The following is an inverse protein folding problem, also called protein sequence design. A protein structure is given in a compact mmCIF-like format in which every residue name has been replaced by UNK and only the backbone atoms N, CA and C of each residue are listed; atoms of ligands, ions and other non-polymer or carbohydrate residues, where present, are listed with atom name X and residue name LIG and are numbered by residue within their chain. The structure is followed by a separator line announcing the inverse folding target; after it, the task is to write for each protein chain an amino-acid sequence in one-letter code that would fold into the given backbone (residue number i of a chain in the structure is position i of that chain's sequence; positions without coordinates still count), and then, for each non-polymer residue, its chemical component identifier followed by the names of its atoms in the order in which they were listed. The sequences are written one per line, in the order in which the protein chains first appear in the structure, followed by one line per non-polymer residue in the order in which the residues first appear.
data_IF_412323901960
#
_entry.id   IF_412323901960
#
_cell.length_a   1.000
_cell.length_b   1.000
_cell.length_c   1.000
_cell.angle_alpha   90.00
_cell.angle_beta   90.00
_cell.angle_gamma   90.00
#
_symmetry.space_group_name_H-M   'P 1'
#
loop_
_entity.id
_entity.type
_entity.pdbx_description
1 polymer ?
#
# COMPACT_ATOMS: atom_id res chain seq x y z
N UNK A 1 -4.06 -29.82 -22.13
CA UNK A 1 -4.77 -29.58 -20.50
C UNK A 1 -4.30 -28.12 -19.88
N UNK A 2 -5.19 -27.63 -20.11
CA UNK A 2 -5.04 -26.34 -18.89
C UNK A 2 -5.10 -27.14 -17.47
N UNK A 3 -3.56 -26.88 -16.80
CA UNK A 3 -3.84 -27.29 -15.37
C UNK A 3 -4.74 -26.34 -14.54
N UNK A 4 -5.70 -27.11 -14.00
CA UNK A 4 -6.30 -26.46 -12.75
C UNK A 4 -5.95 -25.77 -11.91
N UNK A 5 -6.50 -24.33 -12.37
CA UNK A 5 -6.19 -22.96 -11.48
C UNK A 5 -5.76 -23.49 -9.82
N UNK A 6 -4.69 -23.25 -9.86
CA UNK A 6 -4.10 -23.35 -8.32
C UNK A 6 -5.38 -22.45 -7.40
N UNK A 7 -6.22 -23.93 -6.44
CA UNK A 7 -6.93 -23.65 -6.22
C UNK A 7 -6.13 -23.15 -4.39
N UNK A 8 -5.01 -22.22 -4.62
CA UNK A 8 -4.96 -21.80 -3.18
C UNK A 8 -6.13 -21.86 -1.81
N UNK A 9 -5.90 -22.77 -0.99
CA UNK A 9 -6.87 -22.87 0.29
C UNK A 9 -6.99 -21.57 0.84
N UNK A 10 -7.47 -21.04 0.81
CA UNK A 10 -7.57 -19.39 1.56
C UNK A 10 -7.67 -19.59 2.70
N UNK A 11 -6.39 -19.73 3.20
CA UNK A 11 -6.69 -19.61 4.67
C UNK A 11 -7.09 -18.31 5.47
N UNK A 12 -8.24 -18.16 6.13
CA UNK A 12 -9.06 -17.88 7.02
C UNK A 12 -9.83 -18.22 7.48
N UNK A 13 -11.00 -17.31 8.39
CA UNK A 13 -11.98 -17.74 9.24
C UNK A 13 -13.14 -17.24 8.61
N UNK A 14 -14.31 -17.70 9.06
CA UNK A 14 -15.64 -17.17 8.81
C UNK A 14 -16.05 -16.75 9.87
N UNK A 15 -16.69 -15.81 9.95
CA UNK A 15 -16.99 -15.18 11.09
C UNK A 15 -18.42 -14.37 10.55
N UNK A 16 -19.24 -13.47 11.63
CA UNK A 16 -20.32 -12.53 11.68
C UNK A 16 -19.94 -11.30 12.60
N UNK A 17 -20.51 -10.17 11.09
CA UNK A 17 -20.69 -9.37 12.33
C UNK A 17 -22.04 -8.40 12.13
N UNK A 18 -22.01 -7.57 12.56
CA UNK A 18 -23.22 -7.17 13.70
C UNK A 18 -23.18 -5.40 13.40
N UNK A 19 -24.14 -5.06 12.18
CA UNK A 19 -23.55 -3.20 11.75
C UNK A 19 -24.66 -2.60 13.07
N UNK A 20 -24.42 -1.43 13.00
CA UNK A 20 -25.38 -0.66 13.74
C UNK A 20 -26.46 -0.38 14.15
N UNK A 21 -27.49 -0.56 12.54
CA UNK A 21 -28.58 -1.12 12.50
C UNK A 21 -29.29 -2.28 12.56
N UNK A 22 -28.67 -3.40 13.80
CA UNK A 22 -28.67 -4.73 14.45
C UNK A 22 -28.72 -5.76 13.33
N UNK A 23 -28.41 -5.17 11.78
CA UNK A 23 -28.12 -6.49 10.81
C UNK A 23 -27.05 -7.42 10.82
N UNK A 24 -27.11 -8.41 10.80
CA UNK A 24 -25.93 -9.94 11.08
C UNK A 24 -25.42 -10.25 9.13
N UNK A 25 -24.29 -9.51 9.02
CA UNK A 25 -23.96 -10.14 8.30
C UNK A 25 -22.61 -11.28 7.87
N UNK A 26 -22.78 -11.99 7.18
CA UNK A 26 -21.62 -13.04 6.89
C UNK A 26 -20.21 -12.34 6.67
N UNK A 27 -19.38 -12.28 7.26
CA UNK A 27 -17.75 -12.29 6.63
C UNK A 27 -16.65 -13.26 6.86
N UNK A 28 -15.82 -12.59 6.26
CA UNK A 28 -14.66 -13.87 5.70
C UNK A 28 -13.34 -13.02 6.52
N UNK A 29 -12.83 -13.69 6.81
CA UNK A 29 -11.71 -12.66 7.68
C UNK A 29 -10.37 -13.53 7.21
N UNK A 30 -9.40 -12.54 6.31
CA UNK A 30 -8.35 -14.03 5.38
C UNK A 30 -7.35 -13.20 6.00
N UNK A 31 -6.41 -14.79 6.14
CA UNK A 31 -5.05 -14.88 6.25
C UNK A 31 -4.25 -13.55 4.98
N UNK A 32 -3.40 -12.90 5.19
CA UNK A 32 -2.99 -12.14 4.21
C UNK A 32 -1.93 -13.45 3.17
N UNK A 33 -1.91 -12.82 1.78
CA UNK A 33 -0.65 -13.66 1.22
C UNK A 33 0.42 -12.53 1.77
N UNK A 34 1.87 -13.22 1.45
CA UNK A 34 2.93 -12.57 1.96
C UNK A 34 3.81 -11.56 1.44
N UNK A 35 3.19 -10.96 0.21
CA UNK A 35 3.25 -9.75 -0.65
C UNK A 35 2.30 -8.62 0.17
N UNK A 36 1.46 -8.69 0.81
CA UNK A 36 1.02 -7.69 1.55
C UNK A 36 0.90 -7.58 3.21
N UNK A 37 1.83 -8.42 3.50
CA UNK A 37 2.17 -8.29 4.83
C UNK A 37 3.00 -6.74 5.16
N UNK A 38 3.34 -6.40 4.08
CA UNK A 38 4.08 -4.59 4.60
C UNK A 38 2.27 -4.02 5.22
N UNK A 39 1.76 -4.22 4.18
CA UNK A 39 0.25 -3.27 4.25
C UNK A 39 -0.29 -3.79 5.65
N UNK A 40 -0.17 -4.99 6.28
CA UNK A 40 -0.82 -5.28 7.77
C UNK A 40 0.36 -4.82 8.57
N UNK A 41 1.13 -4.59 8.30
CA UNK A 41 2.22 -3.75 9.45
C UNK A 41 1.41 -2.20 9.47
N UNK A 42 1.55 -2.02 8.00
CA UNK A 42 1.22 -0.59 8.16
C UNK A 42 -0.09 0.02 8.85
N UNK A 43 -1.31 -1.01 8.47
CA UNK A 43 -2.59 -1.31 9.28
C UNK A 43 -2.50 -1.06 10.93
N UNK A 44 -1.39 -2.09 11.47
CA UNK A 44 -1.22 -2.28 12.75
C UNK A 44 -1.77 -1.41 13.83
N UNK A 45 -1.64 0.02 13.57
CA UNK A 45 -2.08 0.84 13.98
C UNK A 45 -3.51 1.58 14.29
N UNK A 46 -4.29 0.86 13.07
CA UNK A 46 -5.22 1.55 13.01
C UNK A 46 -6.30 0.08 12.99
N UNK A 47 -7.45 -0.27 13.97
CA UNK A 47 -8.07 -1.18 13.94
C UNK A 47 -8.87 -1.59 12.49
N UNK A 48 -9.58 -0.45 12.49
CA UNK A 48 -10.28 -0.16 11.33
C UNK A 48 -9.96 -0.81 9.99
N UNK A 49 -8.27 0.27 9.21
CA UNK A 49 -7.31 -0.62 8.27
C UNK A 49 -7.36 -2.20 8.33
N UNK A 50 -6.72 -2.11 9.27
CA UNK A 50 -7.44 -3.78 9.42
C UNK A 50 -7.92 -4.55 9.09
N UNK A 51 -9.08 -4.19 9.65
CA UNK A 51 -10.55 -4.64 9.97
C UNK A 51 -10.81 -4.71 8.06
N UNK A 52 -10.85 -3.79 7.52
CA UNK A 52 -11.22 -3.20 6.31
C UNK A 52 -10.29 -4.11 4.97
N UNK A 53 -9.08 -4.54 5.40
CA UNK A 53 -7.67 -4.75 4.75
C UNK A 53 -7.91 -6.44 4.75
N UNK A 54 -8.48 -7.12 5.65
CA UNK A 54 -8.61 -8.36 6.13
C UNK A 54 -9.96 -9.37 5.97
N UNK A 55 -11.19 -8.49 5.43
CA UNK A 55 -12.31 -9.12 5.46
C UNK A 55 -13.45 -8.83 4.24
N UNK A 56 -13.71 -9.38 4.14
CA UNK A 56 -14.86 -9.76 2.59
C UNK A 56 -16.49 -10.39 3.33
N UNK A 57 -17.01 -9.60 1.84
CA UNK A 57 -18.59 -10.02 2.43
C UNK A 57 -18.89 -11.24 1.70
N UNK A 58 -20.28 -11.74 1.83
CA UNK A 58 -20.80 -12.58 0.76
C UNK A 58 -21.57 -11.81 0.12
N UNK A 59 -21.29 -11.07 -0.79
CA UNK A 59 -22.33 -9.86 -1.82
C UNK A 59 -21.92 -9.74 -3.17
N UNK A 60 -22.60 -10.17 -4.12
CA UNK A 60 -22.42 -9.76 -5.58
C UNK A 60 -22.01 -8.28 -5.57
N UNK A 61 -20.63 -7.86 -6.33
CA UNK A 61 -19.68 -6.63 -6.76
C UNK A 61 -21.03 -5.92 -7.43
N UNK A 62 -21.36 -4.87 -6.44
CA UNK A 62 -21.72 -3.97 -7.46
C UNK A 62 -21.59 -3.32 -8.48
N UNK A 63 -22.27 -3.52 -9.60
CA UNK A 63 -21.75 -3.03 -10.69
C UNK A 63 -20.76 -1.94 -10.82
N UNK A 64 -19.79 -1.88 -11.08
CA UNK A 64 -18.36 -0.47 -11.01
C UNK A 64 -17.68 -0.51 -10.08
N UNK A 65 -18.32 -1.30 -8.88
CA UNK A 65 -17.01 -1.68 -7.51
C UNK A 65 -15.52 -1.80 -8.27
N UNK A 66 -14.80 -1.05 -8.29
CA UNK A 66 -13.67 -2.12 -8.66
C UNK A 66 -13.41 -2.64 -7.16
N UNK A 67 -12.46 -3.69 -7.51
CA UNK A 67 -11.79 -4.50 -5.85
C UNK A 67 -11.43 -3.22 -5.43
N UNK A 68 -10.99 -3.20 -4.24
CA UNK A 68 -9.95 -1.73 -3.37
C UNK A 68 -8.72 -2.80 -3.17
N UNK A 69 -8.83 -3.79 -3.82
CA UNK A 69 -7.43 -4.66 -4.03
C UNK A 69 -7.42 -5.27 -5.31
N UNK A 70 -6.90 -4.93 -6.61
CA UNK A 70 -7.12 -5.50 -7.80
C UNK A 70 -6.53 -6.93 -7.46
N UNK A 71 -5.41 -7.18 -7.31
CA UNK A 71 -4.55 -7.99 -7.45
C UNK A 71 -4.56 -9.42 -5.99
N UNK A 72 -5.96 -8.90 -5.21
CA UNK A 72 -6.13 -9.99 -4.18
C UNK A 72 -7.28 -11.07 -4.52
N UNK A 73 -7.36 -12.30 -5.41
CA UNK A 73 -8.72 -13.09 -5.50
C UNK A 73 -9.03 -12.95 -4.30
N UNK A 74 -10.42 -12.66 -4.28
CA UNK A 74 -11.29 -13.01 -3.24
C UNK A 74 -11.32 -14.38 -2.89
N UNK A 75 -11.83 -15.28 -2.04
CA UNK A 75 -12.36 -16.33 -1.93
C UNK A 75 -13.91 -16.48 -2.76
N UNK A 76 -14.19 -17.34 -2.93
CA UNK A 76 -14.81 -17.76 -3.99
C UNK A 76 -16.50 -17.58 -3.47
N UNK A 77 -17.45 -16.70 -4.10
CA UNK A 77 -18.58 -15.78 -3.30
C UNK A 77 -18.07 -14.81 -2.34
N UNK A 78 -17.19 -14.25 -2.43
CA UNK A 78 -17.14 -13.02 -1.72
C UNK A 78 -16.40 -12.07 -2.18
N UNK A 79 -16.91 -10.66 -1.74
CA UNK A 79 -16.06 -10.41 -2.43
C UNK A 79 -15.42 -8.97 -1.47
N UNK A 80 -14.57 -7.63 -1.39
CA UNK A 80 -13.58 -7.07 -0.40
C UNK A 80 -14.71 -6.19 -0.34
N UNK A 81 -14.72 -5.69 0.95
CA UNK A 81 -15.58 -4.66 1.96
C UNK A 81 -14.95 -3.37 1.61
N UNK A 82 -16.30 -1.88 1.27
CA UNK A 82 -15.71 -0.88 0.92
C UNK A 82 -14.92 -0.31 1.68
N UNK A 83 -14.16 1.16 1.41
CA UNK A 83 -14.25 1.81 2.68
C UNK A 83 -15.42 2.49 3.42
N UNK A 84 -14.43 2.74 4.92
CA UNK A 84 -14.96 2.61 5.51
C UNK A 84 -16.71 2.31 5.96
N UNK A 85 -16.49 0.56 5.38
CA UNK A 85 -17.37 -0.46 5.87
C UNK A 85 -17.55 -0.57 7.20
N UNK A 86 -16.32 -0.37 7.95
CA UNK A 86 -16.00 -0.58 9.40
C UNK A 86 -16.94 -0.03 10.39
N UNK A 87 -16.90 1.29 9.80
CA UNK A 87 -17.64 2.55 10.48
C UNK A 87 -19.13 2.04 11.31
N UNK A 88 -19.85 1.59 10.36
CA UNK A 88 -21.43 0.73 9.97
C UNK A 88 -21.13 -0.07 11.21
N UNK A 89 -19.97 -0.72 11.52
CA UNK A 89 -20.04 -1.66 12.60
C UNK A 89 -20.39 -1.42 14.34
N UNK A 90 -21.09 -2.45 14.45
CA UNK A 90 -20.56 -2.14 16.27
C UNK A 90 -19.91 -2.67 16.77
N UNK A 91 -19.14 -2.01 17.98
CA UNK A 91 -18.17 -1.94 18.76
C UNK A 91 -17.41 -3.46 18.93
N UNK A 92 -18.26 -4.33 19.22
CA UNK A 92 -18.09 -5.71 19.26
C UNK A 92 -18.01 -6.63 18.60
N UNK A 93 -18.22 -5.73 17.49
CA UNK A 93 -18.16 -7.14 16.13
C UNK A 93 -16.76 -6.70 15.24
N UNK A 94 -16.57 -4.50 15.79
CA UNK A 94 -15.16 -4.03 15.08
C UNK A 94 -14.14 -4.79 15.99
N UNK A 95 -14.39 -5.58 17.34
CA UNK A 95 -13.19 -5.87 18.38
C UNK A 95 -13.08 -7.31 17.90
N UNK A 96 -13.69 -8.18 17.42
CA UNK A 96 -13.87 -9.39 17.19
C UNK A 96 -13.60 -9.49 16.11
N UNK A 97 -13.80 -8.68 14.60
CA UNK A 97 -13.12 -9.06 13.64
C UNK A 97 -11.68 -8.56 13.55
N UNK A 98 -11.08 -7.53 14.62
CA UNK A 98 -9.66 -7.03 14.60
C UNK A 98 -8.96 -8.29 14.89
N UNK A 99 -9.21 -8.76 16.22
CA UNK A 99 -8.79 -9.79 16.84
C UNK A 99 -8.65 -11.06 16.06
N UNK A 100 -9.39 -11.57 15.17
CA UNK A 100 -9.90 -12.67 13.75
C UNK A 100 -8.29 -12.18 13.39
N UNK A 101 -8.42 -10.75 12.67
CA UNK A 101 -7.44 -10.17 11.76
C UNK A 101 -6.00 -10.30 12.30
N UNK A 102 -5.91 -9.97 13.52
CA UNK A 102 -4.73 -9.47 14.54
C UNK A 102 -3.88 -11.54 14.10
N UNK A 103 -4.89 -12.37 15.18
CA UNK A 103 -4.64 -13.89 14.97
C UNK A 103 -3.97 -14.46 13.49
N UNK A 104 -4.80 -14.17 12.69
CA UNK A 104 -4.27 -14.51 11.45
C UNK A 104 -3.08 -14.13 10.38
N UNK A 105 -2.44 -12.70 11.14
CA UNK A 105 -1.57 -11.93 10.45
C UNK A 105 -0.74 -11.38 10.95
N UNK A 106 -0.84 -11.01 12.23
CA UNK A 106 0.45 -10.30 12.75
C UNK A 106 1.74 -11.48 12.78
N UNK A 107 1.64 -12.22 13.40
CA UNK A 107 2.70 -13.10 13.63
C UNK A 107 3.59 -13.07 12.31
N UNK A 108 2.64 -13.83 11.28
CA UNK A 108 3.72 -13.93 10.18
C UNK A 108 3.85 -12.49 9.42
N UNK A 109 3.09 -11.23 9.46
CA UNK A 109 3.67 -9.68 9.47
C UNK A 109 4.92 -9.50 9.65
N UNK A 110 5.38 -9.71 11.36
CA UNK A 110 6.23 -9.71 12.30
C UNK A 110 7.44 -10.59 11.80
N UNK A 111 7.34 -11.73 11.49
CA UNK A 111 8.25 -12.71 10.88
C UNK A 111 9.03 -12.31 9.38
N UNK A 112 7.93 -11.87 8.60
CA UNK A 112 8.30 -11.09 7.43
C UNK A 112 8.61 -10.08 7.78
N UNK A 113 8.92 -8.71 8.31
CA UNK A 113 9.53 -7.73 8.74
C UNK A 113 11.04 -7.97 9.29
N UNK A 114 11.18 -8.82 10.65
CA UNK A 114 12.37 -9.47 10.64
C UNK A 114 12.99 -10.05 9.26
N UNK A 115 12.97 -10.56 8.16
CA UNK A 115 13.59 -10.60 7.39
C UNK A 115 13.93 -10.12 6.13
N UNK A 116 12.87 -8.75 6.01
CA UNK A 116 12.87 -7.74 5.46
C UNK A 116 14.21 -7.00 6.21
N UNK A 117 14.47 -6.88 7.34
CA UNK A 117 15.32 -6.54 8.28
C UNK A 117 16.91 -6.85 7.83
N UNK A 118 16.90 -8.29 7.94
CA UNK A 118 18.38 -9.03 7.62
C UNK A 118 18.25 -8.84 6.18
N UNK A 119 17.40 -8.98 5.45
CA UNK A 119 17.49 -9.16 3.79
C UNK A 119 18.42 -7.19 3.46
N UNK A 120 18.11 -6.54 4.15
CA UNK A 120 18.25 -4.91 3.82
C UNK A 120 20.04 -5.11 4.36
N UNK A 121 19.94 -5.60 5.56
CA UNK A 121 21.07 -5.25 6.25
C UNK A 121 22.57 -6.42 5.02
N UNK A 122 21.74 -7.43 4.48
CA UNK A 122 22.46 -8.19 3.21
C UNK A 122 23.03 -6.88 2.01
N UNK A 123 21.60 -6.59 1.92
CA UNK A 123 22.01 -5.96 0.59
C UNK A 123 22.39 -4.16 0.42
N UNK A 124 22.20 -3.37 1.53
CA UNK A 124 23.01 -1.77 2.14
C UNK A 124 24.09 -1.68 1.40
N UNK A 125 24.65 -2.73 1.56
CA UNK A 125 26.41 -2.42 1.57
C UNK A 125 26.90 -2.36 -0.45
N UNK A 126 26.18 -3.59 -0.71
CA UNK A 126 25.74 -3.81 -2.00
C UNK A 126 25.39 -2.28 -2.89
N UNK A 127 23.96 -1.91 -2.60
CA UNK A 127 23.51 -0.82 -3.04
C UNK A 127 24.10 0.49 -2.54
N UNK A 128 25.02 0.93 -1.93
CA UNK A 128 26.36 1.46 -1.14
C UNK A 128 26.93 1.62 -2.38
N UNK A 129 27.98 0.89 -2.36
CA UNK A 129 29.10 0.34 -3.58
C UNK A 129 28.40 0.42 -4.94
N UNK A 130 27.16 0.60 -5.03
CA UNK A 130 26.57 1.02 -6.90
C UNK A 130 25.98 2.58 -6.23
N UNK A 131 25.64 2.86 -5.59
CA UNK A 131 25.84 4.57 -5.59
C UNK A 131 26.86 5.01 -5.25
N UNK A 132 28.02 4.63 -4.92
CA UNK A 132 29.30 5.20 -5.12
C UNK A 132 30.10 4.93 -6.18
N UNK A 133 29.88 3.92 -6.90
CA UNK A 133 30.10 3.59 -8.60
C UNK A 133 29.29 4.93 -9.55
N UNK A 134 28.13 5.21 -9.50
CA UNK A 134 26.93 5.68 -10.19
C UNK A 134 26.98 7.28 -10.13
N UNK A 135 26.96 7.75 -8.68
CA UNK A 135 27.27 9.02 -8.42
C UNK A 135 28.32 9.97 -9.03
N UNK A 136 29.25 9.17 -9.53
CA UNK A 136 30.26 10.04 -10.66
C UNK A 136 29.75 10.22 -11.51
N UNK A 137 29.55 9.33 -12.48
CA UNK A 137 28.61 9.25 -13.46
C UNK A 137 27.55 10.39 -13.70
N UNK A 138 26.39 10.08 -12.90
CA UNK A 138 25.15 10.91 -12.58
C UNK A 138 25.86 12.42 -12.28
N UNK A 139 26.57 12.69 -11.42
CA UNK A 139 27.41 14.16 -11.33
C UNK A 139 28.17 14.71 -13.10
N UNK A 140 28.69 13.88 -13.80
CA UNK A 140 29.03 14.14 -14.66
C UNK A 140 28.38 14.45 -15.81
N UNK A 141 27.11 13.80 -15.91
CA UNK A 141 26.08 14.30 -16.72
C UNK A 141 25.17 15.24 -16.24
N UNK A 142 24.67 15.48 -14.86
CA UNK A 142 23.98 16.62 -14.54
C UNK A 142 24.93 18.05 -14.27
N UNK A 143 26.42 18.07 -14.33
CA UNK A 143 27.01 19.36 -14.07
C UNK A 143 27.22 20.23 -15.13
N UNK A 144 27.13 19.53 -16.73
CA UNK A 144 27.05 20.19 -17.77
C UNK A 144 25.61 20.63 -17.75
N UNK A 145 24.24 20.07 -17.84
CA UNK A 145 22.90 20.38 -17.91
C UNK A 145 22.31 20.96 -17.01
N UNK A 146 23.56 21.32 -15.62
CA UNK A 146 22.73 22.46 -14.70
C UNK A 146 23.67 23.77 -15.25
N UNK A 147 24.49 23.77 -15.62
CA UNK A 147 25.27 24.83 -16.42
C UNK A 147 24.86 25.44 -17.27
N UNK A 148 24.38 24.44 -18.58
CA UNK A 148 23.72 24.97 -19.32
C UNK A 148 22.35 25.75 -19.19
N UNK A 149 21.39 24.85 -18.19
CA UNK A 149 20.39 26.11 -17.36
C UNK A 149 20.48 27.44 -16.51
N UNK A 150 21.64 27.35 -15.84
CA UNK A 150 21.91 28.59 -15.18
C UNK A 150 22.81 29.32 -16.56
N UNK A 151 23.10 29.03 -17.61
CA UNK A 151 23.65 29.83 -18.57
C UNK A 151 22.47 30.80 -19.50
N UNK A 152 21.54 29.30 -19.46
CA UNK A 152 20.13 29.94 -20.12
C UNK A 152 19.15 31.49 -19.30
N UNK A 153 19.29 30.72 -18.36
CA UNK A 153 18.87 31.44 -16.95
C UNK A 153 19.34 32.94 -16.39
N UNK A 154 20.32 33.24 -16.39
CA UNK A 154 21.31 34.28 -16.44
C UNK A 154 21.55 35.03 -18.05
N UNK A 155 20.94 34.59 -19.20
CA UNK A 155 21.21 35.10 -20.36
C UNK A 155 19.77 35.78 -20.63
N UNK A 156 18.68 36.09 -20.00
CA UNK A 156 18.04 37.14 -20.15
C UNK A 156 18.27 38.67 -19.97
N UNK A 157 18.20 39.40 -21.28
CA UNK A 157 18.98 40.72 -21.60
C UNK A 157 18.20 41.36 -20.39
N UNK A 158 19.23 42.24 -19.62
CA UNK A 158 18.96 43.54 -18.79
C UNK A 158 18.62 44.69 -19.85
N UNK A 159 17.06 45.05 -19.75
CA UNK A 159 16.65 45.98 -20.63
C UNK A 159 17.28 47.36 -20.10
N UNK A 160 17.52 47.78 -21.92
CA UNK A 160 18.21 49.32 -21.76
C UNK A 160 17.63 50.18 -20.94
N UNK A 161 18.67 50.52 -19.63
CA UNK A 161 17.82 52.40 -19.39
C UNK A 161 17.93 53.01 -20.13
N UNK A 162 16.70 53.89 -20.45
CA UNK A 162 16.38 55.02 -21.29
C UNK A 162 16.97 55.98 -20.45
N UNK A 163 17.81 57.06 -21.57
CA UNK A 163 18.32 57.86 -20.84
C UNK A 163 17.32 59.23 -20.05
N UNK A 164 17.85 59.60 -19.19
CA UNK A 164 16.79 61.01 -18.66
C UNK A 164 16.95 62.26 -19.58
N UNK A 165 16.51 62.79 -20.30
CA UNK A 165 15.94 64.11 -20.37
C UNK A 165 16.50 65.58 -19.68
N UNK A 166 16.90 66.40 -20.16
CA UNK A 166 17.24 67.18 -18.75
C UNK A 166 15.70 68.40 -19.13
N UNK A 167 15.57 69.08 -18.17
CA UNK A 167 14.68 70.47 -18.11
C UNK A 167 16.08 71.35 -17.57
#
# INVERSE_FOLDING_TARGET
MAAPPLSILFAGQAATATLLDDTTVPVFVRAMPQRWLARVIECAEFKHALVELCTYTKEEPAAGSAPAYPDIPPPAGYAPVPPGWSDNLTDASVDLLYELAQGLNFSRAVAWAEGQIAAKKLVAPLHEKAIHQVLPLALRVMDPLMQRLDALSNSMPKSPSSPASPA
#
